data_IF_686550462056
#
_entry.id   IF_686550462056
#
_cell.length_a   1.000
_cell.length_b   1.000
_cell.length_c   1.000
_cell.angle_alpha   90.00
_cell.angle_beta   90.00
_cell.angle_gamma   90.00
#
_symmetry.space_group_name_H-M   'P 1'
#
loop_
_entity.id
_entity.type
_entity.pdbx_description
1 polymer ?
#
# COMPACT_ATOMS: atom_id res chain seq x y z
N UNK A 1 -0.74 2.89 -1.67
CA UNK A 1 -2.36 3.80 -1.55
C UNK A 1 -3.09 3.22 -2.05
N UNK A 2 -3.84 2.18 -2.26
CA UNK A 2 -4.88 1.08 -2.83
C UNK A 2 -5.49 0.45 -1.72
N UNK A 3 -4.25 0.38 -0.68
CA UNK A 3 -4.58 -0.53 0.68
C UNK A 3 -5.13 -0.09 1.40
N UNK A 4 -4.65 1.40 1.90
CA UNK A 4 -4.93 2.56 2.76
C UNK A 4 -5.75 2.98 2.27
N UNK A 5 -6.74 3.52 1.05
CA UNK A 5 -7.82 4.13 0.85
C UNK A 5 -9.04 3.49 0.44
N UNK A 6 -8.76 1.73 0.15
CA UNK A 6 -10.06 1.00 0.56
C UNK A 6 -9.93 0.67 1.98
N UNK A 7 -9.18 0.66 3.13
CA UNK A 7 -9.83 0.76 4.36
C UNK A 7 -10.15 1.83 4.96
N UNK A 8 -9.37 3.28 4.96
CA UNK A 8 -10.04 4.42 5.24
C UNK A 8 -11.60 4.65 4.22
N UNK A 9 -12.25 5.00 5.61
CA UNK A 9 -13.80 4.99 4.60
C UNK A 9 -14.38 6.68 4.65
N UNK A 10 -13.19 7.59 5.13
CA UNK A 10 -13.13 8.85 4.59
C UNK A 10 -11.91 9.34 3.84
N UNK A 11 -10.94 8.53 3.05
CA UNK A 11 -10.25 8.89 2.52
C UNK A 11 -9.70 9.87 1.21
N UNK A 12 -9.38 11.07 1.81
CA UNK A 12 -9.55 12.60 0.59
C UNK A 12 -8.93 11.92 -0.86
N UNK A 13 -9.66 11.05 -1.30
CA UNK A 13 -8.91 11.34 -2.46
C UNK A 13 -9.09 12.24 -3.52
N UNK A 14 -8.02 12.56 -4.33
CA UNK A 14 -7.97 13.85 -4.69
C UNK A 14 -8.71 13.26 -5.91
N UNK A 15 -9.96 14.23 -6.74
CA UNK A 15 -10.76 14.39 -7.83
C UNK A 15 -10.13 13.66 -8.92
N UNK A 16 -11.14 12.10 -9.05
CA UNK A 16 -11.28 11.24 -9.78
C UNK A 16 -10.92 9.95 -9.72
N UNK A 17 -10.88 9.31 -8.99
CA UNK A 17 -10.47 8.10 -8.39
C UNK A 17 -11.53 7.53 -7.70
N UNK A 18 -12.52 6.97 -8.69
CA UNK A 18 -13.75 5.91 -8.29
C UNK A 18 -12.96 5.02 -8.12
N UNK A 19 -12.00 4.24 -7.83
CA UNK A 19 -11.78 3.07 -7.63
C UNK A 19 -12.18 1.33 -7.36
N UNK A 20 -13.16 1.96 -6.79
CA UNK A 20 -13.66 0.60 -5.96
C UNK A 20 -14.97 0.31 -6.38
N UNK A 21 -15.68 1.42 -6.99
CA UNK A 21 -17.47 1.35 -7.15
C UNK A 21 -17.49 0.80 -8.69
N UNK A 22 -17.12 0.57 -9.03
CA UNK A 22 -17.45 0.77 -10.75
C UNK A 22 -17.20 -0.49 -12.08
N UNK A 23 -16.93 -1.85 -11.32
CA UNK A 23 -16.71 -2.62 -12.27
C UNK A 23 -17.09 -4.31 -11.46
N UNK A 24 -17.41 -5.33 -12.54
CA UNK A 24 -17.65 -6.80 -11.94
C UNK A 24 -16.18 -7.11 -11.62
N UNK A 25 -15.43 -6.94 -11.55
CA UNK A 25 -13.86 -7.25 -11.18
C UNK A 25 -13.30 -6.56 -10.09
N UNK A 26 -14.31 -5.67 -9.23
CA UNK A 26 -14.00 -4.56 -8.09
C UNK A 26 -13.43 -5.64 -6.75
N UNK A 27 -14.58 -6.86 -6.71
CA UNK A 27 -14.06 -7.58 -5.46
C UNK A 27 -12.69 -8.50 -5.60
N UNK A 28 -12.55 -8.85 -6.70
CA UNK A 28 -11.32 -9.42 -7.39
C UNK A 28 -9.82 -8.60 -6.97
N UNK A 29 -10.04 -7.29 -7.51
CA UNK A 29 -9.11 -6.54 -7.59
C UNK A 29 -8.63 -5.52 -5.68
N UNK A 30 -9.83 -5.91 -5.30
CA UNK A 30 -10.17 -5.41 -3.50
C UNK A 30 -9.31 -6.57 -2.49
N UNK A 31 -9.54 -7.90 -3.13
CA UNK A 31 -8.92 -9.45 -2.85
C UNK A 31 -7.33 -9.49 -3.13
N UNK A 32 -7.48 -8.86 -4.44
CA UNK A 32 -5.74 -9.02 -4.57
C UNK A 32 -5.12 -7.95 -3.68
N UNK A 33 -5.45 -7.05 -3.44
CA UNK A 33 -4.82 -5.78 -2.57
C UNK A 33 -4.94 -6.46 -1.05
N UNK A 34 -6.10 -6.82 -0.81
CA UNK A 34 -5.72 -7.44 0.74
C UNK A 34 -4.84 -8.88 1.11
N UNK A 35 -4.77 -9.76 0.23
CA UNK A 35 -3.97 -10.52 0.07
C UNK A 35 -2.24 -10.19 0.07
N UNK A 36 -2.02 -9.04 -1.11
CA UNK A 36 -0.62 -8.62 -0.50
C UNK A 36 -0.61 -7.98 0.81
N UNK A 37 -1.45 -7.08 1.31
CA UNK A 37 -0.86 -6.21 2.17
C UNK A 37 -1.06 -7.72 3.51
N UNK A 38 -1.97 -8.64 3.38
CA UNK A 38 -1.39 -9.93 4.26
C UNK A 38 0.10 -10.10 4.25
N UNK A 39 0.66 -10.24 2.98
CA UNK A 39 2.16 -10.60 2.57
C UNK A 39 3.11 -9.48 2.91
N UNK A 40 2.65 -8.63 3.02
CA UNK A 40 3.02 -7.31 3.28
C UNK A 40 3.74 -7.11 5.01
N UNK A 41 2.51 -7.19 5.85
CA UNK A 41 2.52 -7.58 7.00
C UNK A 41 3.20 -8.62 7.81
N UNK A 42 3.17 -9.66 7.16
CA UNK A 42 3.78 -11.27 7.37
C UNK A 42 5.33 -10.88 7.15
N UNK A 43 5.77 -9.99 6.05
CA UNK A 43 6.90 -9.69 5.66
C UNK A 43 7.88 -8.50 6.40
N UNK A 44 7.13 -7.59 7.13
CA UNK A 44 7.09 -5.89 7.68
C UNK A 44 8.73 -6.27 7.83
N UNK A 45 9.10 -7.06 8.53
CA UNK A 45 10.77 -6.67 9.30
C UNK A 45 11.67 -6.85 7.82
N UNK A 46 11.43 -7.73 6.95
CA UNK A 46 12.16 -8.00 5.85
C UNK A 46 12.33 -6.62 4.75
N UNK A 47 11.07 -5.67 5.12
CA UNK A 47 11.34 -4.85 4.15
C UNK A 47 12.14 -3.47 5.46
N UNK A 48 11.86 -3.43 6.58
CA UNK A 48 12.87 -2.53 7.14
C UNK A 48 14.27 -2.98 7.49
N UNK A 49 14.62 -4.54 7.68
CA UNK A 49 16.14 -4.70 7.38
C UNK A 49 16.89 -4.23 5.61
N UNK A 50 15.62 -4.44 4.90
CA UNK A 50 16.33 -4.18 2.90
C UNK A 50 16.32 -2.55 3.32
N UNK A 51 15.48 -1.77 3.59
CA UNK A 51 15.70 -0.22 4.15
C UNK A 51 16.66 0.17 4.61
N UNK A 52 16.66 -0.47 5.91
CA UNK A 52 18.30 -0.16 7.06
C UNK A 52 19.47 -0.57 6.16
N UNK A 53 19.74 -0.91 5.47
CA UNK A 53 21.06 -1.65 4.39
C UNK A 53 21.14 -0.62 3.24
N UNK A 54 19.87 -0.21 2.83
CA UNK A 54 20.08 0.29 1.72
C UNK A 54 20.34 1.50 2.06
N UNK A 55 20.13 2.17 3.48
CA UNK A 55 20.34 3.44 3.78
C UNK A 55 21.65 3.34 4.12
N UNK A 56 22.71 2.59 4.99
CA UNK A 56 23.50 2.45 5.76
C UNK A 56 24.69 3.54 5.09
N UNK A 57 25.01 4.09 5.85
CA UNK A 57 26.16 5.30 5.39
C UNK A 57 25.74 6.53 4.63
N UNK A 58 24.28 6.84 4.31
CA UNK A 58 23.89 7.58 3.07
C UNK A 58 24.48 8.83 3.98
N UNK A 59 24.63 9.63 3.84
CA UNK A 59 24.64 11.31 4.13
C UNK A 59 23.00 11.93 3.19
N UNK A 60 22.51 12.42 4.48
CA UNK A 60 21.75 13.56 3.87
C UNK A 60 21.73 15.11 3.98
N UNK A 61 21.26 15.32 2.66
CA UNK A 61 21.61 16.96 2.79
C UNK A 61 21.01 17.45 3.65
N UNK A 62 21.22 18.45 4.48
CA UNK A 62 20.71 19.23 5.37
C UNK A 62 19.70 20.14 5.17
#
# INVERSE_FOLDING_TARGET
MPLVTLMERQAVIFEGVDLWESSDQSCEIMLKHLATARQIAQNAEMYSLTAEQMLEGREWDK
#
